data_IF_101922437938
#
_entry.id   IF_101922437938
#
_cell.length_a   1.000
_cell.length_b   1.000
_cell.length_c   1.000
_cell.angle_alpha   90.00
_cell.angle_beta   90.00
_cell.angle_gamma   90.00
#
_symmetry.space_group_name_H-M   'P 1'
#
loop_
_entity.id
_entity.type
_entity.pdbx_description
1 polymer ?
#
# COMPACT_ATOMS: atom_id res chain seq x y z
N UNK A 1 19.77 20.57 -16.86
CA UNK A 1 19.47 19.04 -16.64
C UNK A 1 20.71 18.30 -16.64
N UNK A 2 20.68 16.54 -16.22
CA UNK A 2 21.57 15.78 -16.31
C UNK A 2 22.22 15.35 -17.80
N UNK A 3 23.17 15.29 -18.23
CA UNK A 3 23.27 14.15 -19.48
C UNK A 3 23.11 12.80 -18.96
N UNK A 4 21.94 12.00 -20.17
CA UNK A 4 21.96 10.83 -19.84
C UNK A 4 21.20 10.54 -18.10
N UNK A 5 20.34 11.59 -17.76
CA UNK A 5 19.62 11.49 -16.59
C UNK A 5 18.37 10.78 -16.65
N UNK A 6 17.85 10.58 -17.71
CA UNK A 6 16.82 9.28 -17.97
C UNK A 6 17.01 7.86 -18.52
N UNK A 7 18.13 7.70 -18.59
CA UNK A 7 18.98 6.55 -18.33
C UNK A 7 19.14 5.86 -16.94
N UNK A 8 19.66 6.78 -16.46
CA UNK A 8 20.18 6.63 -14.87
C UNK A 8 18.91 6.07 -13.96
N UNK A 9 18.05 7.32 -14.58
CA UNK A 9 16.86 6.65 -13.13
C UNK A 9 16.00 5.67 -13.38
N UNK A 10 15.78 5.25 -14.91
CA UNK A 10 15.73 3.91 -15.42
C UNK A 10 16.54 2.84 -14.60
N UNK A 11 17.54 3.30 -14.62
CA UNK A 11 18.45 1.95 -14.15
C UNK A 11 18.45 1.61 -12.19
N UNK A 12 18.03 3.16 -11.88
CA UNK A 12 17.49 2.85 -10.36
C UNK A 12 15.89 2.21 -10.12
N UNK A 13 15.10 2.67 -11.18
CA UNK A 13 13.78 2.12 -10.98
C UNK A 13 14.14 0.34 -11.20
N UNK A 14 14.53 0.05 -12.12
CA UNK A 14 15.52 -1.30 -12.65
C UNK A 14 15.81 -2.09 -11.62
N UNK A 15 16.18 -1.31 -10.49
CA UNK A 15 17.18 -2.02 -9.04
C UNK A 15 15.94 -2.15 -7.98
N UNK A 16 14.91 -1.53 -8.20
CA UNK A 16 13.86 -1.41 -7.13
C UNK A 16 13.68 -0.24 -6.62
N UNK A 17 14.23 1.00 -7.05
CA UNK A 17 13.79 2.26 -6.60
C UNK A 17 12.22 2.90 -6.00
N UNK A 18 12.05 2.47 -4.64
CA UNK A 18 10.76 2.56 -4.82
C UNK A 18 9.78 4.02 -5.00
N UNK A 19 10.83 5.16 -5.40
CA UNK A 19 9.54 6.48 -5.37
C UNK A 19 11.09 7.31 -6.07
N UNK A 20 10.60 8.15 -6.90
CA UNK A 20 11.50 9.28 -7.17
C UNK A 20 11.20 10.11 -7.29
N UNK A 21 11.56 11.31 -6.36
CA UNK A 21 11.40 12.82 -6.65
C UNK A 21 11.94 13.78 -7.84
N UNK A 22 11.42 14.18 -7.96
CA UNK A 22 11.55 15.18 -9.46
C UNK A 22 11.40 16.67 -9.29
N UNK A 23 13.05 16.86 -8.49
CA UNK A 23 13.34 18.41 -8.39
C UNK A 23 13.81 19.18 -9.42
N UNK A 24 13.38 20.02 -9.76
CA UNK A 24 14.80 20.91 -10.42
C UNK A 24 13.74 22.24 -10.84
N UNK A 25 13.90 22.98 -9.77
CA UNK A 25 13.68 24.37 -9.80
C UNK A 25 13.96 25.63 -10.57
N UNK A 26 14.91 25.44 -11.52
CA UNK A 26 15.80 25.94 -12.47
C UNK A 26 14.96 25.76 -13.99
N UNK A 27 14.41 24.35 -13.60
CA UNK A 27 14.65 23.77 -15.24
C UNK A 27 12.70 24.45 -15.80
N UNK A 28 12.75 24.77 -17.66
CA UNK A 28 12.04 24.74 -17.80
C UNK A 28 10.81 23.85 -17.82
N UNK A 29 9.51 23.72 -17.68
CA UNK A 29 8.43 22.95 -18.60
C UNK A 29 8.95 22.05 -19.43
N UNK A 30 9.28 22.65 -20.19
CA UNK A 30 9.55 21.47 -21.71
C UNK A 30 10.69 20.85 -21.20
N UNK A 31 11.89 21.02 -20.24
CA UNK A 31 13.06 20.67 -20.14
C UNK A 31 12.87 18.96 -19.27
N UNK A 32 11.67 19.33 -18.23
CA UNK A 32 11.10 18.59 -17.18
C UNK A 32 10.33 17.31 -18.20
N UNK A 33 9.57 17.79 -19.34
CA UNK A 33 8.50 16.92 -20.45
C UNK A 33 9.74 16.37 -20.78
N UNK A 34 10.32 16.98 -21.55
CA UNK A 34 11.76 15.74 -22.54
C UNK A 34 12.42 14.79 -21.19
N UNK A 35 12.58 15.02 -19.99
CA UNK A 35 13.06 14.16 -19.24
C UNK A 35 11.71 13.23 -18.75
N UNK A 36 10.50 13.89 -19.06
CA UNK A 36 9.77 12.73 -18.55
C UNK A 36 9.73 11.81 -19.52
N UNK A 37 9.32 12.21 -20.88
CA UNK A 37 9.51 11.43 -22.10
C UNK A 37 10.08 9.96 -22.06
N UNK A 38 11.52 10.23 -21.90
CA UNK A 38 12.59 9.35 -22.14
C UNK A 38 12.76 8.61 -20.68
N UNK A 39 11.66 9.03 -19.52
CA UNK A 39 11.60 7.70 -18.69
C UNK A 39 10.25 7.02 -19.06
N UNK A 40 10.65 5.43 -18.57
CA UNK A 40 9.88 4.43 -18.83
C UNK A 40 8.61 4.29 -18.72
N UNK A 41 7.59 4.38 -19.25
CA UNK A 41 5.57 4.74 -18.87
C UNK A 41 5.42 3.67 -17.83
N UNK A 42 6.18 2.61 -17.23
CA UNK A 42 5.88 1.77 -16.39
C UNK A 42 6.34 2.04 -15.52
N UNK A 43 7.11 2.89 -14.62
CA UNK A 43 7.57 3.66 -13.76
C UNK A 43 7.32 4.98 -13.61
N UNK A 44 6.75 5.58 -14.67
CA UNK A 44 5.83 7.09 -14.09
C UNK A 44 4.91 7.03 -12.76
N UNK A 45 4.57 6.08 -12.52
CA UNK A 45 3.58 5.95 -11.18
C UNK A 45 4.34 5.98 -9.95
N UNK A 46 6.10 5.83 -10.40
CA UNK A 46 6.25 5.78 -9.15
C UNK A 46 7.25 7.42 -8.80
N UNK A 47 7.00 8.73 -9.83
CA UNK A 47 8.07 9.68 -9.70
C UNK A 47 6.44 10.65 -8.65
N UNK A 48 7.25 11.26 -8.07
CA UNK A 48 6.61 12.13 -7.43
C UNK A 48 7.27 13.79 -8.44
N UNK A 49 6.29 15.05 -8.65
CA UNK A 49 6.96 15.58 -9.09
C UNK A 49 6.48 16.93 -7.80
N UNK A 50 7.72 18.17 -8.08
CA UNK A 50 8.38 18.93 -6.85
C UNK A 50 7.87 19.93 -7.74
N UNK A 51 7.44 20.32 -8.88
CA UNK A 51 7.70 21.70 -9.89
C UNK A 51 6.65 21.02 -11.06
N UNK A 52 6.19 22.00 -11.90
CA UNK A 52 5.28 21.72 -13.13
C UNK A 52 4.36 20.94 -13.20
N UNK A 53 3.84 21.04 -12.04
CA UNK A 53 2.18 19.37 -11.61
C UNK A 53 1.03 19.48 -12.55
N UNK A 54 1.09 20.55 -13.69
CA UNK A 54 0.38 20.44 -14.63
C UNK A 54 0.69 19.17 -15.83
N UNK A 55 1.87 18.66 -15.41
CA UNK A 55 2.57 17.41 -16.51
C UNK A 55 1.97 16.50 -16.30
N UNK A 56 1.64 16.10 -14.62
CA UNK A 56 1.02 14.92 -13.96
C UNK A 56 0.53 14.05 -14.86
N UNK A 57 -0.86 15.10 -15.44
CA UNK A 57 -2.02 14.31 -15.71
C UNK A 57 -1.35 13.28 -17.27
N UNK A 58 -0.55 14.27 -18.31
CA UNK A 58 0.15 13.81 -19.35
C UNK A 58 1.01 12.54 -19.13
N UNK A 59 1.14 12.97 -18.01
CA UNK A 59 2.33 11.31 -17.64
C UNK A 59 2.07 10.39 -16.69
N UNK A 60 0.98 10.14 -16.95
CA UNK A 60 0.06 9.01 -15.84
C UNK A 60 0.59 9.25 -14.40
N UNK A 61 1.45 10.48 -14.12
CA UNK A 61 1.73 10.76 -12.56
C UNK A 61 1.17 11.06 -11.55
N UNK A 62 0.86 10.12 -10.59
CA UNK A 62 0.05 10.34 -9.63
C UNK A 62 0.13 10.82 -8.20
N UNK A 63 1.31 11.58 -8.17
CA UNK A 63 2.01 11.83 -7.23
C UNK A 63 2.09 13.45 -6.84
N UNK A 64 2.18 13.95 -6.19
CA UNK A 64 2.47 15.52 -6.41
C UNK A 64 3.21 16.19 -4.95
N UNK A 65 4.52 16.36 -5.01
CA UNK A 65 4.83 17.22 -3.65
C UNK A 65 4.92 18.57 -3.46
N UNK A 66 4.97 19.14 -2.58
CA UNK A 66 4.82 20.53 -1.85
C UNK A 66 5.85 20.72 -1.04
N UNK A 67 7.40 21.30 -1.67
CA UNK A 67 8.09 21.86 -0.64
C UNK A 67 7.58 22.60 0.56
N UNK A 68 7.97 22.79 2.04
CA UNK A 68 7.48 23.48 2.99
C UNK A 68 6.75 25.15 2.59
N UNK A 69 7.57 25.54 1.64
CA UNK A 69 7.62 26.95 1.09
C UNK A 69 5.92 27.01 -0.04
N UNK A 70 6.38 25.95 -0.47
CA UNK A 70 5.03 25.94 -1.40
C UNK A 70 3.91 25.41 -0.47
N UNK A 71 4.00 25.24 0.35
CA UNK A 71 2.85 23.99 0.84
C UNK A 71 2.29 25.84 1.66
N UNK A 72 3.05 26.02 2.29
CA UNK A 72 2.85 27.46 3.21
C UNK A 72 2.06 28.68 2.40
N UNK A 73 2.19 28.61 1.11
CA UNK A 73 1.92 29.36 0.23
C UNK A 73 0.39 28.93 -0.05
N UNK A 74 -0.04 27.94 -0.11
CA UNK A 74 -1.28 27.36 -0.35
C UNK A 74 -2.77 27.59 0.39
N UNK A 75 -3.08 27.38 -0.01
CA UNK A 75 -4.53 27.12 0.84
C UNK A 75 -5.14 25.60 1.13
N UNK A 76 -5.54 25.04 2.34
CA UNK A 76 -5.44 24.14 2.71
C UNK A 76 -6.27 22.98 2.23
N UNK A 77 -7.35 23.86 1.60
CA UNK A 77 -8.49 23.16 0.55
C UNK A 77 -7.83 22.34 -0.62
N UNK A 78 -6.85 23.43 -1.19
CA UNK A 78 -5.97 22.99 -2.68
C UNK A 78 -5.54 21.49 -2.21
N UNK A 79 -5.45 21.21 -1.27
CA UNK A 79 -4.90 19.73 -1.04
C UNK A 79 -5.95 18.54 -0.87
N UNK A 80 -6.82 19.01 -0.41
CA UNK A 80 -7.71 18.12 -0.54
C UNK A 80 -8.63 17.94 -1.60
N UNK A 81 -8.77 19.16 -2.62
CA UNK A 81 -9.28 18.84 -3.76
C UNK A 81 -8.05 18.18 -4.66
N UNK A 82 -7.01 17.88 -4.79
CA UNK A 82 -6.01 17.15 -5.55
C UNK A 82 -6.06 16.04 -5.03
N UNK A 83 -6.44 15.26 -3.67
CA UNK A 83 -6.93 14.21 -2.96
C UNK A 83 -8.33 13.95 -3.82
N UNK A 84 -9.00 14.73 -4.12
CA UNK A 84 -10.42 14.01 -4.55
C UNK A 84 -9.53 13.94 -5.99
N UNK A 85 -9.37 14.75 -6.88
CA UNK A 85 -8.81 14.18 -8.06
C UNK A 85 -7.80 12.69 -7.84
N UNK A 86 -7.30 12.38 -6.92
CA UNK A 86 -7.05 10.44 -7.31
C UNK A 86 -5.24 11.14 -6.56
N UNK A 87 -4.92 12.44 -6.79
CA UNK A 87 -3.53 12.29 -6.70
C UNK A 87 -3.19 11.82 -4.51
N UNK A 88 -1.91 11.33 -4.60
CA UNK A 88 -1.34 11.52 -3.69
C UNK A 88 -0.32 12.31 -3.49
N UNK A 89 -0.43 13.29 -2.22
CA UNK A 89 -0.16 14.30 -1.96
C UNK A 89 0.98 14.13 -0.62
N UNK A 90 2.22 14.71 -0.95
CA UNK A 90 3.39 14.68 0.22
C UNK A 90 3.72 16.27 0.40
N UNK A 91 4.67 16.28 1.82
CA UNK A 91 4.93 17.78 1.73
C UNK A 91 6.72 17.89 2.25
N UNK A 92 7.33 18.63 2.49
CA UNK A 92 8.62 18.91 3.37
C UNK A 92 8.54 19.49 4.25
N UNK A 93 8.92 19.26 5.77
CA UNK A 93 9.20 20.13 6.91
C UNK A 93 10.02 20.18 7.44
N UNK A 94 10.82 21.17 8.31
CA UNK A 94 12.22 21.10 8.74
C UNK A 94 12.04 21.03 10.37
N UNK A 95 11.23 21.22 11.03
CA UNK A 95 11.03 21.59 11.93
C UNK A 95 10.22 20.80 12.65
N UNK A 96 10.73 19.68 13.15
CA UNK A 96 9.47 18.34 14.14
C UNK A 96 8.32 18.83 14.72
N UNK A 97 8.35 19.57 15.00
CA UNK A 97 7.22 20.06 16.17
C UNK A 97 5.96 20.58 14.62
N UNK A 98 6.16 20.62 13.57
CA UNK A 98 5.04 20.31 12.38
C UNK A 98 4.86 19.54 12.10
N UNK A 99 5.26 18.08 12.74
CA UNK A 99 4.54 17.03 11.90
C UNK A 99 2.93 17.46 12.81
N UNK A 100 2.67 17.78 13.79
CA UNK A 100 1.26 17.99 14.84
C UNK A 100 0.73 18.52 13.79
N UNK A 101 1.15 19.24 12.75
CA UNK A 101 0.51 20.56 12.34
C UNK A 101 0.02 20.44 10.79
N UNK A 102 0.66 19.00 10.24
CA UNK A 102 0.14 18.33 9.23
C UNK A 102 -1.32 18.41 8.77
N UNK A 103 -2.02 18.23 8.06
CA UNK A 103 -2.92 17.54 7.55
C UNK A 103 -3.34 16.83 7.28
N UNK A 104 -4.26 15.76 6.91
CA UNK A 104 -4.33 14.30 7.11
C UNK A 104 -4.45 14.21 5.69
N UNK A 105 -4.42 15.35 4.94
CA UNK A 105 -4.62 14.97 3.34
C UNK A 105 -2.94 14.68 2.67
N UNK A 106 -1.63 14.99 3.46
CA UNK A 106 -0.54 14.35 3.01
C UNK A 106 -0.56 12.65 3.35
N UNK A 107 -0.37 11.99 2.33
CA UNK A 107 0.17 11.05 2.28
C UNK A 107 1.48 10.80 3.45
N UNK A 108 2.39 11.18 3.04
CA UNK A 108 3.90 11.36 3.67
C UNK A 108 4.33 12.65 3.84
N UNK A 109 5.14 12.66 4.68
CA UNK A 109 6.43 13.95 4.67
C UNK A 109 7.47 13.39 4.67
N UNK A 110 8.58 14.93 4.19
CA UNK A 110 9.71 15.09 4.48
C UNK A 110 10.58 15.52 5.53
N UNK A 111 11.03 14.92 6.31
CA UNK A 111 11.57 15.85 7.96
C UNK A 111 13.40 15.94 7.60
N UNK A 112 13.91 16.76 7.58
CA UNK A 112 14.98 17.09 7.15
C UNK A 112 15.43 18.83 7.32
N UNK A 113 16.39 18.45 7.59
CA UNK A 113 18.03 17.98 7.73
C UNK A 113 18.08 17.23 8.71
N UNK A 114 17.60 15.48 8.71
CA UNK A 114 17.76 14.70 9.68
C UNK A 114 19.14 14.77 10.27
N UNK A 115 20.52 14.73 9.56
CA UNK A 115 21.51 15.10 9.70
C UNK A 115 22.71 15.85 9.19
N UNK A 116 22.94 16.40 9.64
CA UNK A 116 24.13 17.78 9.03
C UNK A 116 24.25 17.47 7.17
N UNK A 117 24.67 17.94 6.24
CA UNK A 117 24.76 17.84 5.39
C UNK A 117 26.14 17.44 4.94
N UNK A 118 26.36 16.56 4.27
CA UNK A 118 27.51 15.82 4.15
C UNK A 118 28.08 16.65 2.83
N UNK A 119 27.61 17.72 1.99
CA UNK A 119 28.14 18.35 0.61
C UNK A 119 28.09 19.98 1.08
N UNK A 120 26.94 20.08 2.22
CA UNK A 120 26.71 21.92 2.63
C UNK A 120 27.04 22.14 3.96
N UNK A 121 28.27 22.89 4.26
CA UNK A 121 28.96 23.26 5.53
C UNK A 121 27.77 24.07 6.39
N UNK A 122 27.06 24.50 5.57
CA UNK A 122 25.71 25.67 6.55
C UNK A 122 24.36 24.39 6.64
N UNK A 123 24.67 23.27 6.80
CA UNK A 123 23.25 23.09 7.10
C UNK A 123 23.14 22.09 8.12
N UNK A 124 22.40 22.81 9.05
CA UNK A 124 22.61 22.06 10.70
C UNK A 124 21.14 21.18 10.95
N UNK A 125 21.44 19.74 11.45
CA UNK A 125 20.50 18.65 11.98
C UNK A 125 19.43 19.50 12.74
N UNK A 126 18.03 19.25 12.08
CA UNK A 126 16.44 19.40 12.82
C UNK A 126 16.45 18.57 14.05
N UNK A 127 17.27 17.43 14.37
CA UNK A 127 17.18 16.39 15.14
C UNK A 127 18.44 16.62 16.16
N UNK A 128 18.24 16.69 17.64
CA UNK A 128 18.88 16.24 18.92
C UNK A 128 18.67 15.00 19.17
N UNK A 129 20.30 14.07 19.61
CA UNK A 129 19.96 12.65 20.02
C UNK A 129 19.11 12.01 20.78
N UNK A 130 18.47 13.09 21.58
CA UNK A 130 17.24 12.70 22.68
C UNK A 130 16.02 12.97 22.11
N UNK A 131 15.59 13.50 20.68
CA UNK A 131 14.17 13.72 20.81
C UNK A 131 13.56 12.46 19.65
N UNK A 132 12.17 11.73 20.44
CA UNK A 132 11.39 11.19 19.59
C UNK A 132 10.41 11.63 19.12
N UNK A 133 10.05 11.22 17.84
CA UNK A 133 9.49 12.53 16.95
C UNK A 133 7.67 12.14 17.59
N UNK A 134 7.69 12.90 18.44
CA UNK A 134 5.65 12.65 17.90
C UNK A 134 5.09 12.57 17.09
N UNK A 135 3.84 11.82 16.97
CA UNK A 135 3.02 12.20 15.93
C UNK A 135 1.70 11.53 16.20
N UNK A 136 1.27 12.29 17.35
CA UNK A 136 -0.22 11.84 17.74
C UNK A 136 -1.41 11.67 16.80
N UNK A 137 -0.89 12.98 15.59
CA UNK A 137 -2.33 13.31 14.72
C UNK A 137 -1.54 13.43 13.49
N UNK A 138 -0.37 12.91 12.74
CA UNK A 138 -0.10 12.66 11.72
C UNK A 138 -0.61 11.15 10.78
N UNK A 139 -1.26 10.97 10.21
CA UNK A 139 -1.75 9.55 10.14
C UNK A 139 -1.04 9.08 8.47
N UNK A 140 0.00 10.10 8.27
CA UNK A 140 0.81 9.84 7.03
C UNK A 140 2.21 9.21 7.27
N UNK A 141 3.43 8.58 6.10
CA UNK A 141 4.30 8.03 6.56
C UNK A 141 5.42 9.73 6.95
N UNK A 142 6.38 9.91 7.64
CA UNK A 142 7.39 10.08 7.68
C UNK A 142 8.58 9.87 7.15
N UNK A 143 9.46 10.62 6.34
CA UNK A 143 10.78 10.26 5.90
C UNK A 143 12.09 11.39 5.71
N UNK A 144 12.99 10.12 6.29
CA UNK A 144 14.30 11.16 6.88
C UNK A 144 14.35 11.48 5.71
N UNK A 145 15.01 13.19 5.46
CA UNK A 145 15.69 13.50 4.27
C UNK A 145 17.04 14.35 5.07
N UNK A 146 18.49 14.31 4.22
CA UNK A 146 19.21 15.09 4.64
C UNK A 146 20.27 14.06 5.64
N UNK A 147 21.65 14.19 4.84
CA UNK A 147 22.71 13.49 5.56
C UNK A 147 22.84 12.04 5.64
N UNK A 148 21.88 11.17 5.14
CA UNK A 148 21.85 9.93 5.55
C UNK A 148 22.71 8.99 4.34
N UNK A 149 23.19 8.16 5.21
CA UNK A 149 24.37 7.11 4.20
C UNK A 149 23.64 5.97 4.66
N UNK A 150 24.50 4.75 4.20
CA UNK A 150 24.48 3.26 4.82
C UNK A 150 24.68 3.48 6.30
N UNK A 151 25.28 3.74 7.01
CA UNK A 151 26.06 3.88 8.56
C UNK A 151 24.90 4.39 9.51
N UNK A 152 23.53 5.46 8.59
CA UNK A 152 22.84 5.86 9.07
C UNK A 152 21.74 5.22 9.92
N UNK A 153 21.06 4.27 8.92
CA UNK A 153 19.68 3.93 8.71
C UNK A 153 19.44 3.40 9.79
N UNK A 154 20.27 2.63 11.18
CA UNK A 154 19.49 2.00 12.05
C UNK A 154 19.43 3.44 12.77
N UNK A 155 20.03 4.34 13.20
CA UNK A 155 19.47 4.88 14.11
C UNK A 155 18.49 6.11 13.36
N UNK A 156 18.35 6.25 11.93
CA UNK A 156 16.93 6.92 11.14
C UNK A 156 16.03 6.10 11.81
N UNK A 157 15.99 4.51 11.41
CA UNK A 157 14.80 3.90 12.11
C UNK A 157 14.49 3.92 13.75
N UNK A 158 15.22 3.91 14.28
CA UNK A 158 15.44 4.15 15.81
C UNK A 158 14.61 5.36 16.50
N UNK A 159 14.56 6.26 15.29
CA UNK A 159 14.35 7.81 15.56
C UNK A 159 12.58 7.57 15.41
N UNK A 160 11.94 6.37 14.47
CA UNK A 160 11.02 6.06 14.19
C UNK A 160 10.21 6.42 12.56
N UNK A 161 11.02 6.82 12.02
CA UNK A 161 10.80 7.15 10.69
C UNK A 161 11.13 5.65 9.88
N UNK A 162 9.52 6.48 8.94
CA UNK A 162 9.01 4.93 8.21
C UNK A 162 9.79 5.27 6.81
N UNK A 163 11.01 5.28 6.47
CA UNK A 163 11.50 5.46 5.44
C UNK A 163 12.42 6.77 5.13
N UNK A 164 13.45 6.49 4.64
CA UNK A 164 14.69 7.40 4.06
C UNK A 164 14.60 8.07 2.28
N UNK A 165 15.34 9.31 2.43
CA UNK A 165 15.13 9.57 1.12
C UNK A 165 16.67 9.73 0.73
N UNK A 166 17.14 9.68 -0.11
CA UNK A 166 18.93 9.86 -0.76
C UNK A 166 18.80 11.12 -1.35
N UNK A 167 19.70 12.07 -1.62
CA UNK A 167 20.29 12.68 -2.98
C UNK A 167 21.96 12.50 -3.26
N UNK A 168 22.77 13.37 -2.26
CA UNK A 168 23.87 13.41 -2.56
C UNK A 168 24.35 11.92 -1.93
N UNK A 169 24.19 10.90 -1.76
CA UNK A 169 25.20 9.71 -2.10
C UNK A 169 24.37 8.79 -3.49
N UNK A 170 23.54 9.61 -4.01
CA UNK A 170 23.74 8.86 -5.81
C UNK A 170 24.20 10.07 -6.53
N UNK A 171 23.86 10.90 -6.11
CA UNK A 171 23.63 12.17 -7.48
C UNK A 171 25.40 12.81 -7.44
N UNK A 172 26.06 12.46 -6.27
CA UNK A 172 27.43 13.30 -6.28
C UNK A 172 28.35 12.75 -7.60
N UNK A 173 28.28 11.23 -7.72
CA UNK A 173 28.93 10.75 -9.29
C UNK A 173 27.81 10.30 -9.77
N UNK A 174 27.39 11.05 -10.79
CA UNK A 174 26.15 10.80 -11.50
C UNK A 174 26.32 9.26 -12.47
N UNK A 175 27.40 9.23 -13.32
CA UNK A 175 28.17 7.55 -13.32
C UNK A 175 28.24 6.20 -12.19
N UNK A 176 28.38 6.82 -11.02
CA UNK A 176 28.17 5.47 -10.41
C UNK A 176 26.66 5.45 -9.77
N UNK A 177 25.30 6.28 -9.85
CA UNK A 177 24.25 6.54 -9.37
C UNK A 177 23.26 5.20 -9.10
N UNK A 178 22.98 4.31 -10.26
CA UNK A 178 22.70 3.06 -10.24
C UNK A 178 23.71 1.85 -9.14
N UNK A 179 25.06 1.60 -9.38
CA UNK A 179 25.86 1.42 -8.14
C UNK A 179 25.42 1.76 -6.89
N UNK A 180 25.73 3.30 -6.56
CA UNK A 180 25.52 3.54 -5.27
C UNK A 180 24.36 2.91 -4.86
N UNK A 181 23.10 3.08 -5.78
CA UNK A 181 21.74 2.56 -4.96
C UNK A 181 21.55 1.49 -4.75
N UNK A 182 22.20 0.74 -5.64
CA UNK A 182 22.13 -0.67 -4.65
C UNK A 182 23.03 -1.22 -3.81
N UNK A 183 24.02 -0.48 -3.25
CA UNK A 183 24.58 -0.57 -1.86
C UNK A 183 23.98 -0.33 -1.19
N UNK A 184 23.24 1.04 -1.45
CA UNK A 184 22.26 1.69 -0.19
C UNK A 184 21.18 0.84 -0.16
N UNK A 185 20.72 0.06 -1.33
CA UNK A 185 19.10 -0.94 -0.61
C UNK A 185 19.91 -2.03 -0.37
N UNK A 186 21.00 -2.95 -0.67
CA UNK A 186 21.40 -3.50 -0.23
C UNK A 186 21.31 -3.08 1.65
N UNK A 187 21.71 -2.16 2.19
CA UNK A 187 22.22 -1.95 3.12
C UNK A 187 20.70 -1.62 4.18
N UNK A 188 19.60 -0.94 3.34
CA UNK A 188 18.53 -0.70 3.75
C UNK A 188 18.10 -1.59 3.88
N UNK A 189 17.94 -2.90 3.16
CA UNK A 189 17.31 -4.05 3.29
C UNK A 189 17.77 -5.16 4.80
N UNK A 190 19.27 -5.14 4.79
CA UNK A 190 19.88 -5.63 6.07
C UNK A 190 19.40 -4.74 7.50
N UNK A 191 18.96 -3.26 7.19
CA UNK A 191 18.92 -2.70 8.54
C UNK A 191 17.57 -2.93 9.42
N UNK A 192 17.53 -3.88 10.64
CA UNK A 192 16.53 -4.23 11.53
C UNK A 192 15.41 -3.57 11.53
N UNK A 193 15.99 -1.94 11.37
CA UNK A 193 14.94 -1.24 11.54
C UNK A 193 13.93 -0.67 10.73
N UNK A 194 14.59 -0.93 8.77
CA UNK A 194 13.44 -0.65 7.93
C UNK A 194 13.05 -2.28 7.60
N UNK A 195 13.46 -3.27 8.26
CA UNK A 195 12.66 -4.61 7.26
C UNK A 195 11.25 -4.21 7.51
N UNK A 196 10.38 -4.72 6.62
CA UNK A 196 8.99 -5.04 6.21
C UNK A 196 8.75 -5.96 7.85
N UNK A 197 7.91 -5.50 8.79
CA UNK A 197 8.00 -6.34 9.52
C UNK A 197 8.64 -6.50 10.77
N UNK A 198 10.09 -5.62 10.73
CA UNK A 198 11.08 -5.43 11.72
C UNK A 198 10.62 -4.80 13.09
N UNK A 199 10.48 -5.50 14.01
CA UNK A 199 10.10 -4.62 15.70
C UNK A 199 11.00 -4.15 15.96
N UNK A 200 11.47 -2.70 16.02
CA UNK A 200 12.32 -1.91 17.07
C UNK A 200 11.97 -2.82 18.80
N UNK A 201 13.40 -3.40 19.17
CA UNK A 201 13.04 -3.74 20.51
C UNK A 201 13.05 -2.94 21.86
N UNK A 202 12.38 -1.36 20.91
CA UNK A 202 12.55 0.06 21.97
C UNK A 202 11.46 -0.12 23.07
N UNK A 203 11.80 0.18 24.27
CA UNK A 203 11.26 0.31 24.96
C UNK A 203 11.16 1.35 25.80
N UNK A 204 10.55 2.01 24.90
CA UNK A 204 9.81 3.39 24.75
C UNK A 204 8.52 3.63 25.01
N UNK A 205 8.08 4.88 25.18
CA UNK A 205 6.53 5.07 25.06
C UNK A 205 6.27 5.24 24.63
N UNK A 206 5.36 4.10 24.01
CA UNK A 206 3.98 4.00 22.75
C UNK A 206 4.50 4.01 21.56
N UNK A 207 4.99 3.34 21.13
CA UNK A 207 4.26 2.06 19.67
C UNK A 207 2.79 1.55 20.23
N UNK A 208 1.94 2.53 19.75
CA UNK A 208 0.76 1.87 19.88
C UNK A 208 0.82 1.11 18.29
N UNK A 209 0.56 -0.09 18.00
CA UNK A 209 0.14 -0.93 16.64
C UNK A 209 -0.71 -0.04 15.96
N UNK A 210 -0.23 0.40 14.77
CA UNK A 210 -1.65 1.32 13.88
C UNK A 210 -2.71 0.43 13.80
N UNK A 211 -3.77 0.87 13.48
CA UNK A 211 -5.01 -0.04 13.57
C UNK A 211 -5.02 -0.46 12.44
N UNK A 212 -5.41 -2.15 12.78
CA UNK A 212 -5.17 -3.09 11.47
C UNK A 212 -6.43 -2.21 10.38
N UNK A 213 -6.16 -1.66 9.57
CA UNK A 213 -7.08 -1.31 8.50
C UNK A 213 -7.73 -2.44 7.04
N UNK A 214 -8.28 -2.49 7.14
CA UNK A 214 -9.48 -3.78 6.31
C UNK A 214 -9.79 -2.54 4.94
N UNK A 215 -9.67 -3.11 4.06
CA UNK A 215 -10.30 -2.37 2.72
C UNK A 215 -11.19 -2.74 2.31
N UNK A 216 -12.26 -1.81 1.79
CA UNK A 216 -13.37 -1.60 1.75
C UNK A 216 -13.75 -2.72 -0.22
N UNK A 217 -12.53 -2.57 -0.88
CA UNK A 217 -12.55 -3.11 -2.25
C UNK A 217 -11.43 -4.33 -2.35
N UNK A 218 -11.80 -5.60 -2.24
CA UNK A 218 -10.97 -6.65 -2.29
C UNK A 218 -10.62 -7.54 -3.75
N UNK A 219 -9.44 -7.45 -4.15
CA UNK A 219 -9.35 -8.05 -5.66
C UNK A 219 -8.62 -9.63 -4.99
N UNK A 220 -9.51 -10.88 -5.59
CA UNK A 220 -9.08 -12.20 -5.94
C UNK A 220 -8.29 -12.54 -7.17
N UNK A 221 -7.32 -12.80 -6.94
CA UNK A 221 -6.53 -13.77 -8.44
C UNK A 221 -7.11 -14.61 -8.24
N UNK A 222 -7.31 -14.72 -9.82
CA UNK A 222 -7.56 -16.35 -10.64
C UNK A 222 -6.62 -16.60 -11.51
N UNK A 223 -6.60 -17.84 -11.94
CA UNK A 223 -5.92 -18.36 -13.34
C UNK A 223 -6.71 -19.04 -14.10
N UNK A 224 -6.73 -18.44 -15.32
CA UNK A 224 -7.44 -19.07 -16.54
C UNK A 224 -6.12 -19.41 -17.24
N UNK A 225 -6.78 -20.60 -18.56
CA UNK A 225 -5.85 -21.15 -19.49
C UNK A 225 -4.92 -19.86 -20.30
N UNK A 226 -5.79 -18.74 -19.95
CA UNK A 226 -4.82 -17.68 -20.62
C UNK A 226 -4.10 -16.63 -19.91
N UNK A 227 -4.21 -16.67 -18.54
CA UNK A 227 -4.05 -15.78 -17.71
C UNK A 227 -3.16 -16.32 -16.30
N UNK A 228 -2.00 -16.22 -16.08
CA UNK A 228 -1.52 -16.46 -14.79
C UNK A 228 -2.13 -15.65 -13.36
N UNK A 229 -1.70 -16.04 -12.09
CA UNK A 229 -2.40 -15.11 -11.07
C UNK A 229 -1.72 -14.03 -11.09
N UNK A 230 -0.21 -13.55 -10.78
CA UNK A 230 0.61 -12.62 -11.59
C UNK A 230 0.35 -11.79 -12.50
N UNK A 231 -0.23 -11.98 -13.35
CA UNK A 231 -1.18 -11.22 -14.64
C UNK A 231 -1.79 -10.66 -13.94
N UNK A 232 -3.07 -11.60 -13.45
CA UNK A 232 -4.28 -11.26 -13.09
C UNK A 232 -4.26 -10.22 -11.85
N UNK A 233 -2.83 -10.12 -11.04
CA UNK A 233 -2.72 -9.19 -10.02
C UNK A 233 -2.29 -8.12 -10.75
N UNK A 234 -1.50 -8.33 -11.35
CA UNK A 234 -0.84 -6.88 -12.25
C UNK A 234 -2.11 -6.08 -12.80
N UNK A 235 -3.10 -6.81 -13.71
CA UNK A 235 -4.02 -6.26 -14.25
C UNK A 235 -4.81 -5.29 -12.94
N UNK A 236 -5.14 -6.15 -12.08
CA UNK A 236 -6.01 -5.25 -10.53
C UNK A 236 -5.13 -4.41 -10.03
N UNK A 237 -3.58 -4.37 -9.88
CA UNK A 237 -2.86 -3.07 -9.31
C UNK A 237 -2.69 -1.87 -10.31
N UNK A 238 -2.62 -2.50 -11.66
CA UNK A 238 -2.98 -1.11 -12.55
C UNK A 238 -3.90 -0.53 -12.54
N UNK A 239 -5.19 -1.84 -12.66
CA UNK A 239 -6.60 -0.60 -12.33
C UNK A 239 -6.44 0.28 -11.74
N UNK A 240 -6.02 0.13 -10.19
CA UNK A 240 -6.39 0.87 -9.13
C UNK A 240 -6.23 -0.15 -7.56
N UNK A 241 -6.55 -1.16 -7.62
CA UNK A 241 -6.55 -1.89 -6.28
C UNK A 241 -5.48 -2.31 -5.05
N UNK A 242 -5.94 -1.44 -3.84
CA UNK A 242 -4.54 -2.12 -2.89
C UNK A 242 -5.01 -3.27 -2.10
N UNK A 243 -6.14 -4.09 -2.16
CA UNK A 243 -5.75 -5.28 -1.29
C UNK A 243 -5.85 -6.39 -2.25
N UNK A 244 -4.84 -7.32 -1.76
CA UNK A 244 -4.70 -8.36 -3.18
C UNK A 244 -5.18 -9.41 -2.17
N UNK A 245 -5.83 -10.77 -2.96
CA UNK A 245 -5.41 -11.80 -2.74
C UNK A 245 -5.10 -12.73 -3.27
N UNK A 246 -4.46 -13.72 -2.89
CA UNK A 246 -3.43 -14.72 -4.08
C UNK A 246 -4.18 -16.17 -3.42
N UNK A 247 -4.71 -16.51 -4.41
CA UNK A 247 -5.70 -17.91 -4.34
C UNK A 247 -5.22 -18.86 -5.50
N UNK A 248 -4.34 -19.34 -4.84
CA UNK A 248 -3.63 -20.45 -5.68
C UNK A 248 -4.62 -21.72 -5.09
N UNK A 249 -5.21 -22.65 -5.97
CA UNK A 249 -6.65 -23.60 -5.77
C UNK A 249 -5.02 -25.14 -6.04
N UNK A 250 -5.58 -26.55 -5.42
CA UNK A 250 -4.85 -27.35 -5.57
C UNK A 250 -3.98 -27.84 -5.55
N UNK A 251 -2.87 -27.39 -5.59
CA UNK A 251 -1.74 -27.10 -5.67
C UNK A 251 -0.86 -27.08 -3.81
N UNK A 252 0.20 -28.03 -3.67
CA UNK A 252 0.73 -27.78 -2.15
C UNK A 252 1.50 -26.89 -2.06
N UNK A 253 1.73 -26.53 -0.92
CA UNK A 253 2.69 -25.14 -0.05
C UNK A 253 3.75 -24.86 -0.82
N UNK A 254 4.89 -26.07 -0.87
CA UNK A 254 5.45 -26.09 -2.05
C UNK A 254 6.01 -24.38 -3.24
N UNK A 255 4.79 -25.21 -4.19
CA UNK A 255 4.44 -24.35 -5.37
C UNK A 255 3.81 -23.42 -5.22
N UNK A 256 2.96 -22.98 -4.29
CA UNK A 256 2.35 -21.37 -3.93
C UNK A 256 3.57 -20.91 -3.58
N UNK A 257 4.19 -21.28 -2.73
CA UNK A 257 5.80 -19.91 -2.01
C UNK A 257 6.31 -19.35 -3.05
N UNK A 258 6.27 -19.64 -4.10
CA UNK A 258 7.14 -19.03 -5.22
C UNK A 258 6.45 -17.96 -6.08
N UNK A 259 5.04 -18.25 -5.87
CA UNK A 259 4.27 -17.80 -6.51
C UNK A 259 4.18 -16.47 -5.55
N UNK A 260 3.80 -16.81 -4.39
CA UNK A 260 3.49 -16.16 -3.14
C UNK A 260 4.83 -14.89 -3.60
N UNK A 261 6.00 -14.99 -3.53
CA UNK A 261 7.34 -14.02 -3.41
C UNK A 261 6.87 -13.28 -4.10
N UNK A 262 6.81 -13.52 -5.40
CA UNK A 262 6.16 -12.52 -6.91
C UNK A 262 5.43 -12.18 -6.74
N UNK A 263 3.88 -12.23 -5.94
CA UNK A 263 3.05 -11.23 -5.88
C UNK A 263 3.07 -10.37 -4.59
N UNK A 264 4.27 -10.78 -3.59
CA UNK A 264 4.31 -9.75 -2.56
C UNK A 264 6.20 -8.54 -3.07
N UNK A 265 6.59 -8.94 -4.33
CA UNK A 265 7.35 -8.09 -4.81
C UNK A 265 6.41 -7.08 -5.30
N UNK A 266 5.39 -7.57 -6.34
CA UNK A 266 4.73 -6.89 -7.05
C UNK A 266 3.45 -5.83 -6.41
N UNK A 267 3.39 -6.18 -5.46
CA UNK A 267 1.71 -5.94 -4.14
C UNK A 267 3.02 -4.19 -3.58
N UNK A 268 4.32 -5.05 -3.18
CA UNK A 268 4.83 -3.43 -2.85
C UNK A 268 5.08 -2.79 -3.62
N UNK A 269 5.58 -3.03 -4.86
CA UNK A 269 5.57 -2.04 -5.84
C UNK A 269 4.65 -1.11 -6.08
N UNK A 270 3.60 -1.27 -5.73
CA UNK A 270 2.17 -0.65 -5.51
C UNK A 270 1.81 -0.24 -4.62
N UNK A 271 2.44 -0.25 -3.47
CA UNK A 271 2.09 -0.08 -1.56
C UNK A 271 0.52 -0.77 -1.56
N UNK A 272 0.92 -1.82 -2.47
CA UNK A 272 -0.58 -2.59 -1.62
C UNK A 272 -0.35 -3.55 -0.96
N UNK A 273 -1.81 -3.93 -0.25
CA UNK A 273 -1.46 -5.49 0.69
C UNK A 273 -1.72 -6.31 -0.14
N UNK A 274 -0.88 -6.98 0.56
CA UNK A 274 -0.89 -9.09 -0.13
C UNK A 274 -2.12 -9.62 1.37
N UNK A 275 -2.57 -10.74 0.81
CA UNK A 275 -3.08 -11.99 1.71
C UNK A 275 -2.92 -12.89 1.08
N UNK A 276 -2.89 -13.51 1.74
CA UNK A 276 -2.88 -15.39 1.01
C UNK A 276 -3.60 -16.03 1.68
N UNK A 277 -4.36 -16.62 0.87
CA UNK A 277 -5.58 -17.52 0.82
C UNK A 277 -4.86 -19.01 1.48
N UNK A 278 -5.78 -20.23 2.55
CA UNK A 278 -5.30 -21.06 2.49
C UNK A 278 -4.33 -21.62 3.51
N UNK A 279 -2.60 -21.24 3.04
CA UNK A 279 -1.53 -21.05 3.70
C UNK A 279 -1.07 -20.28 4.61
N UNK A 280 -1.52 -20.35 6.22
CA UNK A 280 -0.78 -20.01 6.63
C UNK A 280 0.59 -19.90 7.17
N UNK A 281 1.60 -20.91 7.12
CA UNK A 281 2.95 -20.65 6.51
C UNK A 281 3.46 -19.72 5.85
N UNK A 282 2.72 -20.16 4.17
CA UNK A 282 3.45 -19.36 3.19
C UNK A 282 3.08 -17.64 3.38
N UNK A 283 1.80 -17.35 4.53
CA UNK A 283 1.62 -16.25 4.61
C UNK A 283 2.64 -15.60 5.59
N UNK A 284 3.59 -16.42 7.04
CA UNK A 284 4.09 -16.17 7.83
C UNK A 284 5.47 -15.74 6.53
N UNK A 285 5.92 -16.73 5.71
CA UNK A 285 7.32 -17.08 5.25
C UNK A 285 7.47 -15.68 4.08
N UNK A 286 6.48 -14.95 4.09
CA UNK A 286 6.47 -13.67 2.56
C UNK A 286 6.29 -12.70 3.33
N UNK A 287 5.89 -13.11 4.73
CA UNK A 287 5.52 -11.38 5.62
C UNK A 287 4.52 -10.98 4.82
N UNK A 288 3.43 -11.65 4.23
CA UNK A 288 2.06 -11.09 3.78
C UNK A 288 1.07 -10.18 4.96
N UNK A 289 1.04 -8.80 4.29
CA UNK A 289 -0.01 -8.16 4.97
C UNK A 289 -1.14 -8.85 5.84
N UNK A 290 -1.87 -10.11 5.23
CA UNK A 290 -3.07 -10.68 5.71
C UNK A 290 -2.75 -12.12 5.06
N UNK A 291 -3.58 -12.97 5.96
CA UNK A 291 -4.07 -14.22 5.44
C UNK A 291 -5.61 -14.44 5.31
N UNK A 292 -6.28 -15.58 4.81
CA UNK A 292 -7.34 -16.01 4.65
C UNK A 292 -7.77 -17.38 4.50
N UNK A 293 -8.40 -17.47 5.51
CA UNK A 293 -8.98 -18.93 5.46
C UNK A 293 -10.73 -19.41 5.40
N UNK A 294 -10.70 -20.25 4.36
CA UNK A 294 -11.82 -20.90 3.75
C UNK A 294 -12.41 -21.55 5.42
N UNK A 295 -13.10 -22.58 5.19
CA UNK A 295 -14.01 -23.49 5.92
C UNK A 295 -13.66 -24.82 6.49
N UNK A 296 -12.23 -25.05 5.72
CA UNK A 296 -12.24 -26.57 5.84
C UNK A 296 -10.19 -26.17 5.60
N UNK A 297 -10.05 -25.54 6.42
CA UNK A 297 -8.77 -24.81 6.44
C UNK A 297 -8.30 -25.30 7.81
N UNK A 298 -7.38 -24.66 8.45
CA UNK A 298 -6.59 -24.09 9.82
C UNK A 298 -7.42 -23.82 10.13
N UNK A 299 -8.08 -23.39 11.28
CA UNK A 299 -9.29 -22.56 12.34
C UNK A 299 -8.28 -21.59 12.85
N UNK A 300 -8.86 -20.24 12.60
CA UNK A 300 -8.52 -19.12 12.86
C UNK A 300 -7.31 -18.86 13.98
N UNK A 301 -7.62 -19.62 15.08
CA UNK A 301 -6.83 -19.40 16.64
C UNK A 301 -5.64 -20.18 16.51
N UNK A 302 -5.91 -21.28 15.74
CA UNK A 302 -4.17 -22.04 15.42
C UNK A 302 -3.29 -21.11 14.39
N UNK A 303 -4.07 -20.49 13.50
CA UNK A 303 -3.07 -19.80 12.37
C UNK A 303 -2.55 -18.84 13.01
N UNK A 304 -3.81 -18.03 14.08
CA UNK A 304 -3.30 -17.00 14.77
C UNK A 304 -2.03 -17.04 15.57
N UNK A 305 -2.06 -18.17 16.03
CA UNK A 305 -0.85 -18.84 17.47
C UNK A 305 0.46 -18.87 16.19
N UNK A 306 0.03 -19.26 15.19
CA UNK A 306 1.63 -19.72 14.05
C UNK A 306 2.02 -18.43 13.55
N UNK A 307 1.02 -17.45 12.81
CA UNK A 307 1.40 -16.38 12.56
C UNK A 307 1.39 -14.74 13.15
N UNK A 308 0.70 -14.87 14.20
CA UNK A 308 1.64 -13.61 15.51
C UNK A 308 0.14 -12.83 15.29
N UNK A 309 -0.07 -11.28 16.04
CA UNK A 309 -0.70 -10.55 16.23
C UNK A 309 -0.96 -9.46 15.16
N UNK A 310 0.49 -9.35 14.35
CA UNK A 310 0.32 -8.54 13.10
C UNK A 310 -0.35 -8.75 12.07
N UNK A 311 -0.48 -9.91 11.82
CA UNK A 311 -0.52 -10.37 10.13
C UNK A 311 -2.41 -10.06 10.39
N UNK A 312 -3.00 -9.73 9.47
CA UNK A 312 -4.66 -10.12 9.40
C UNK A 312 -4.78 -11.27 9.28
N UNK A 313 -6.13 -11.93 9.70
CA UNK A 313 -6.81 -13.22 9.24
C UNK A 313 -8.39 -12.68 9.40
N UNK A 314 -8.29 -12.86 7.99
CA UNK A 314 -9.53 -12.97 7.34
C UNK A 314 -10.14 -14.73 7.59
N UNK A 315 -11.79 -14.75 7.33
CA UNK A 315 -12.36 -15.49 7.34
C UNK A 315 -13.49 -16.27 6.33
N UNK A 316 -13.94 -16.86 5.79
CA UNK A 316 -15.15 -17.24 4.79
C UNK A 316 -16.08 -17.90 6.08
N UNK A 317 -17.23 -17.22 5.56
CA UNK A 317 -18.39 -17.34 5.90
C UNK A 317 -19.41 -17.64 4.95
N UNK A 318 -20.80 -18.75 5.33
CA UNK A 318 -21.71 -19.11 3.98
C UNK A 318 -23.05 -18.84 5.06
N UNK A 319 -23.15 -19.07 6.04
CA UNK A 319 -24.22 -18.93 7.18
C UNK A 319 -24.00 -18.29 8.33
N UNK A 320 -25.39 -17.74 9.05
CA UNK A 320 -25.22 -17.18 10.43
C UNK A 320 -23.88 -17.73 11.35
N UNK A 321 -24.06 -19.01 11.39
CA UNK A 321 -23.33 -19.99 12.27
C UNK A 321 -21.84 -19.49 12.17
N UNK A 322 -21.45 -19.69 10.46
CA UNK A 322 -20.10 -19.07 10.40
C UNK A 322 -20.00 -18.01 10.69
N UNK A 323 -20.39 -17.20 10.71
CA UNK A 323 -20.16 -15.68 11.19
C UNK A 323 -19.85 -15.69 12.78
N UNK A 324 -20.89 -16.29 13.29
CA UNK A 324 -20.41 -15.97 14.57
C UNK A 324 -19.38 -16.71 15.15
N UNK A 325 -19.23 -17.82 14.43
CA UNK A 325 -18.50 -19.02 14.95
C UNK A 325 -16.66 -17.57 14.39
N UNK A 326 -16.49 -17.60 13.28
CA UNK A 326 -15.47 -16.42 12.64
C UNK A 326 -15.13 -15.68 13.56
N UNK A 327 -16.40 -14.55 14.34
CA UNK A 327 -15.85 -13.13 14.93
C UNK A 327 -15.65 -13.80 16.63
N UNK A 328 -16.39 -15.31 17.13
CA UNK A 328 -15.69 -15.56 18.58
C UNK A 328 -14.68 -16.28 18.14
N UNK A 329 -13.55 -16.82 17.18
CA UNK A 329 -12.44 -17.54 16.55
C UNK A 329 -11.22 -16.23 16.69
N UNK A 330 -11.83 -14.96 16.75
CA UNK A 330 -10.79 -14.02 16.32
C UNK A 330 -10.31 -13.22 15.37
N UNK A 331 -11.35 -13.31 14.14
CA UNK A 331 -11.25 -12.99 12.99
C UNK A 331 -11.14 -11.31 12.55
N UNK A 332 -10.34 -10.98 12.19
CA UNK A 332 -10.00 -9.37 11.89
C UNK A 332 -11.30 -9.02 10.50
N UNK A 333 -11.58 -9.75 9.67
CA UNK A 333 -12.61 -9.35 8.90
C UNK A 333 -13.53 -10.80 8.25
N UNK A 334 -14.63 -10.58 7.85
CA UNK A 334 -15.39 -12.13 7.36
C UNK A 334 -15.78 -11.79 5.58
N UNK A 335 -15.10 -12.78 4.89
CA UNK A 335 -15.74 -12.92 3.68
C UNK A 335 -16.93 -13.25 3.63
N UNK A 336 -18.42 -13.00 3.50
CA UNK A 336 -19.29 -13.19 3.18
C UNK A 336 -19.74 -13.98 1.88
N UNK A 337 -20.41 -15.10 1.70
CA UNK A 337 -21.31 -15.08 0.04
C UNK A 337 -21.72 -16.41 0.23
N UNK A 338 -22.03 -17.23 -0.93
CA UNK A 338 -21.91 -16.76 -2.07
C UNK A 338 -22.84 -15.90 -2.70
N UNK A 339 -22.94 -14.54 -2.92
CA UNK A 339 -24.02 -13.27 -3.45
C UNK A 339 -24.96 -13.82 -4.31
N UNK A 340 -24.19 -14.33 -5.33
CA UNK A 340 -24.82 -15.17 -6.63
C UNK A 340 -24.54 -16.20 -7.47
N UNK A 341 -24.76 -16.84 -7.90
CA UNK A 341 -23.64 -18.17 -8.72
C UNK A 341 -22.57 -17.16 -9.40
N UNK A 342 -21.20 -18.44 -9.02
CA UNK A 342 -20.32 -17.75 -10.03
C UNK A 342 -19.40 -19.04 -9.62
N UNK A 343 -19.17 -19.01 -11.50
CA UNK A 343 -18.08 -20.15 -11.95
C UNK A 343 -16.70 -20.50 -11.21
N UNK A 344 -16.48 -19.82 -10.23
CA UNK A 344 -15.17 -19.81 -9.74
C UNK A 344 -15.41 -20.75 -8.01
N UNK A 345 -16.34 -21.10 -7.83
CA UNK A 345 -16.20 -22.27 -6.61
C UNK A 345 -17.27 -23.20 -7.20
N UNK A 346 -16.36 -24.56 -6.97
CA UNK A 346 -17.30 -25.63 -7.63
C UNK A 346 -18.30 -26.68 -6.67
N UNK A 347 -18.11 -26.24 -5.15
CA UNK A 347 -19.01 -26.66 -4.06
C UNK A 347 -19.92 -25.58 -3.55
N UNK A 348 -21.15 -25.10 -4.01
CA UNK A 348 -21.90 -23.96 -3.45
C UNK A 348 -22.83 -23.89 -2.63
N UNK A 349 -22.47 -23.27 -1.38
CA UNK A 349 -23.37 -22.88 -0.28
C UNK A 349 -24.79 -22.43 -0.74
N UNK A 350 -25.90 -22.73 0.08
CA UNK A 350 -26.91 -21.69 -0.39
C UNK A 350 -26.64 -20.22 -1.42
N UNK A 351 -27.40 -19.45 -1.95
CA UNK A 351 -26.95 -18.24 -2.60
C UNK A 351 -28.02 -17.53 -1.58
N UNK A 352 -26.97 -16.46 -0.81
CA UNK A 352 -27.57 -15.54 -0.05
C UNK A 352 -28.73 -14.48 -0.51
N UNK A 353 -28.46 -13.68 -2.07
CA UNK A 353 -29.18 -12.51 -2.17
C UNK A 353 -28.97 -11.32 -1.59
N UNK A 354 -29.15 -10.39 -1.95
CA UNK A 354 -29.33 -9.37 -1.21
C UNK A 354 -30.33 -9.16 0.12
N UNK A 355 -31.27 -10.09 0.22
CA UNK A 355 -32.15 -9.77 1.31
C UNK A 355 -31.69 -11.22 1.97
N UNK A 356 -30.73 -11.82 1.98
CA UNK A 356 -30.12 -13.10 3.21
C UNK A 356 -28.57 -12.23 3.29
N UNK A 357 -27.99 -11.21 2.77
CA UNK A 357 -26.86 -10.29 3.51
C UNK A 357 -27.90 -9.00 4.08
N UNK A 358 -28.34 -8.69 4.11
CA UNK A 358 -29.54 -7.60 4.69
C UNK A 358 -29.99 -8.06 6.05
N UNK A 359 -30.45 -9.49 5.75
CA UNK A 359 -31.03 -10.29 7.45
C UNK A 359 -29.67 -10.75 8.33
N UNK A 360 -28.55 -10.76 7.44
CA UNK A 360 -27.14 -11.25 8.84
C UNK A 360 -26.74 -9.38 8.84
N UNK A 361 -26.69 -9.03 7.77
CA UNK A 361 -26.45 -7.90 8.95
C UNK A 361 -27.01 -7.09 10.14
N UNK A 362 -28.42 -6.95 9.88
CA UNK A 362 -29.38 -7.05 11.12
C UNK A 362 -29.38 -8.13 12.37
N UNK A 363 -28.91 -8.92 11.77
CA UNK A 363 -28.55 -10.13 13.22
C UNK A 363 -26.96 -9.46 13.80
N UNK A 364 -26.45 -9.04 12.72
CA UNK A 364 -25.23 -8.20 13.45
C UNK A 364 -25.38 -6.79 14.14
N UNK A 365 -25.83 -6.72 13.99
CA UNK A 365 -26.44 -4.94 14.52
C UNK A 365 -27.58 -5.63 15.91
N UNK A 366 -27.72 -6.77 15.71
CA UNK A 366 -28.88 -6.67 16.89
C UNK A 366 -28.16 -7.16 17.86
N UNK A 367 -27.03 -8.74 17.72
CA UNK A 367 -25.89 -8.82 18.32
C UNK A 367 -25.37 -7.94 19.06
N UNK A 368 -24.75 -6.41 18.34
CA UNK A 368 -23.60 -5.94 19.02
C UNK A 368 -22.23 -6.08 18.06
N UNK A 369 -22.15 -6.50 17.05
CA UNK A 369 -20.86 -7.54 16.46
C UNK A 369 -20.88 -6.26 15.54
N UNK A 370 -19.33 -5.92 15.41
CA UNK A 370 -18.39 -5.00 14.76
C UNK A 370 -17.84 -5.33 13.75
N UNK A 371 -17.65 -6.55 13.35
CA UNK A 371 -16.51 -7.21 12.64
C UNK A 371 -16.74 -6.85 11.11
N UNK A 372 -15.92 -6.86 10.14
CA UNK A 372 -16.32 -6.28 8.77
C UNK A 372 -16.68 -7.30 7.74
N UNK A 373 -17.96 -7.16 7.52
CA UNK A 373 -18.11 -8.02 6.39
C UNK A 373 -17.96 -7.65 4.82
N UNK A 374 -17.18 -8.40 4.10
CA UNK A 374 -17.15 -8.43 2.75
C UNK A 374 -17.74 -9.02 1.92
N UNK A 375 -18.98 -8.45 1.02
CA UNK A 375 -19.61 -9.39 0.19
C UNK A 375 -18.37 -10.16 -0.95
N UNK A 376 -18.79 -11.54 -1.15
CA UNK A 376 -18.24 -12.64 -2.07
C UNK A 376 -19.42 -13.09 -2.76
N UNK A 377 -18.90 -13.57 -4.13
CA UNK A 377 -19.55 -14.43 -4.98
C UNK A 377 -20.42 -13.77 -6.19
N UNK A 378 -19.78 -13.63 -7.08
CA UNK A 378 -20.20 -13.03 -8.18
C UNK A 378 -20.91 -11.64 -8.10
N UNK A 379 -20.03 -10.67 -7.28
CA UNK A 379 -20.83 -9.31 -7.33
C UNK A 379 -20.45 -8.44 -8.27
N UNK A 380 -21.50 -7.67 -8.93
CA UNK A 380 -21.29 -6.50 -10.03
C UNK A 380 -20.89 -5.13 -9.91
N UNK A 381 -20.41 -4.09 -10.48
CA UNK A 381 -20.44 -2.74 -9.87
C UNK A 381 -21.86 -2.58 -9.93
N UNK A 382 -22.99 -2.62 -10.16
CA UNK A 382 -24.94 -2.45 -10.09
C UNK A 382 -25.18 -3.11 -8.98
N UNK A 383 -24.37 -3.67 -7.74
CA UNK A 383 -25.40 -4.34 -6.70
C UNK A 383 -24.21 -3.45 -5.56
N UNK A 384 -23.48 -3.02 -5.63
CA UNK A 384 -22.57 -2.47 -4.84
C UNK A 384 -23.46 -1.28 -3.68
N UNK A 385 -24.14 -0.55 -3.91
CA UNK A 385 -24.92 0.53 -3.86
C UNK A 385 -25.78 0.00 -2.70
N UNK A 386 -26.47 -0.88 -3.08
CA UNK A 386 -27.81 -1.81 -2.41
C UNK A 386 -26.67 -3.04 -1.32
N UNK A 387 -25.59 -3.39 -1.33
CA UNK A 387 -24.89 -3.92 -0.47
C UNK A 387 -24.57 -3.04 0.28
N UNK A 388 -24.00 -1.70 0.22
CA UNK A 388 -23.24 -0.77 1.20
C UNK A 388 -24.59 -0.49 2.04
N UNK A 389 -25.85 -0.05 1.55
CA UNK A 389 -26.94 0.44 2.03
C UNK A 389 -27.43 -1.00 2.95
N UNK A 390 -27.23 -2.49 2.89
CA UNK A 390 -27.59 -2.81 3.89
C UNK A 390 -26.51 -3.02 5.01
N UNK A 391 -25.22 -2.63 5.14
CA UNK A 391 -24.12 -2.13 5.90
C UNK A 391 -23.11 -3.28 5.87
N UNK A 392 -22.95 -3.75 4.63
CA UNK A 392 -21.67 -3.97 4.56
C UNK A 392 -20.24 -3.52 4.62
N UNK A 393 -19.19 -3.46 5.04
CA UNK A 393 -17.80 -3.27 5.18
C UNK A 393 -17.68 -2.64 3.67
N UNK A 394 -17.21 -3.76 2.64
CA UNK A 394 -16.76 -3.76 1.18
C UNK A 394 -17.13 -5.28 0.65
N UNK A 395 -16.48 -5.23 -0.63
CA UNK A 395 -17.07 -6.01 -1.68
C UNK A 395 -15.67 -6.51 -1.69
N UNK A 396 -15.53 -7.83 -2.68
CA UNK A 396 -14.79 -9.04 -2.93
C UNK A 396 -14.99 -9.40 -4.36
N UNK A 397 -13.97 -9.23 -5.88
CA UNK A 397 -14.10 -9.37 -6.58
C UNK A 397 -13.12 -10.28 -7.29
N UNK A 398 -13.56 -10.91 -8.73
CA UNK A 398 -12.23 -11.07 -8.96
C UNK A 398 -12.15 -11.09 -10.89
N UNK A 399 -13.07 -12.13 -11.81
CA UNK A 399 -13.45 -12.17 -12.80
C UNK A 399 -13.83 -10.89 -13.07
N UNK A 400 -14.98 -10.39 -12.49
CA UNK A 400 -15.70 -8.95 -13.23
C UNK A 400 -14.62 -7.79 -12.99
N UNK A 401 -13.34 -7.95 -12.86
CA UNK A 401 -12.66 -6.62 -12.91
C UNK A 401 -11.39 -7.73 -14.32
N UNK A 402 -11.15 -8.73 -14.12
CA UNK A 402 -10.38 -9.56 -15.15
C UNK A 402 -11.13 -9.37 -16.67
N UNK A 403 -12.12 -10.04 -16.31
CA UNK A 403 -12.88 -10.10 -17.65
C UNK A 403 -13.67 -9.00 -18.28
N UNK A 404 -13.47 -7.61 -17.87
CA UNK A 404 -13.93 -5.90 -18.23
C UNK A 404 -13.22 -5.88 -19.34
N UNK A 405 -13.92 -5.06 -20.18
CA UNK A 405 -13.15 -4.88 -21.46
C UNK A 405 -12.24 -3.13 -20.87
N UNK A 406 -12.77 -2.76 -20.20
CA UNK A 406 -11.60 -1.79 -19.22
C UNK A 406 -11.42 -1.96 -17.80
N UNK A 407 -10.36 -2.41 -17.42
CA UNK A 407 -10.63 -2.59 -15.97
C UNK A 407 -10.53 -1.45 -14.94
N UNK A 408 -9.68 -0.50 -15.62
CA UNK A 408 -9.34 1.00 -14.81
C UNK A 408 -11.35 1.58 -14.57
N UNK A 409 -11.63 1.43 -15.56
CA UNK A 409 -12.93 2.07 -15.60
C UNK A 409 -13.90 1.28 -14.84
N UNK A 410 -14.15 0.16 -14.88
CA UNK A 410 -14.46 -0.66 -13.60
C UNK A 410 -14.24 -0.74 -12.60
N UNK A 411 -12.84 -0.40 -12.28
CA UNK A 411 -12.69 -0.22 -10.77
C UNK A 411 -12.73 1.05 -10.35
N UNK A 412 -12.70 2.51 -11.10
CA UNK A 412 -13.66 3.59 -10.59
C UNK A 412 -14.83 3.73 -10.63
N UNK A 413 -15.57 3.09 -11.41
CA UNK A 413 -17.05 2.32 -10.90
C UNK A 413 -17.47 1.80 -9.75
N UNK A 414 -16.51 0.83 -9.53
CA UNK A 414 -16.88 0.44 -7.91
C UNK A 414 -16.46 0.88 -6.67
N UNK A 415 -14.96 1.53 -6.95
CA UNK A 415 -14.87 2.53 -6.29
C UNK A 415 -15.59 3.55 -5.47
N UNK A 416 -16.26 4.31 -6.91
CA UNK A 416 -17.23 5.50 -6.54
C UNK A 416 -18.62 4.66 -5.86
N UNK A 417 -18.96 3.53 -6.21
CA UNK A 417 -20.12 3.10 -5.55
C UNK A 417 -19.74 2.93 -3.83
N UNK A 418 -18.63 2.61 -3.75
CA UNK A 418 -18.01 2.25 -2.47
C UNK A 418 -17.88 3.50 -1.18
N UNK A 419 -17.27 4.86 -1.99
CA UNK A 419 -17.39 5.83 -1.27
C UNK A 419 -18.75 6.60 -0.88
#
# INVERSE_FOLDING_TARGET
MLPGEAGMINGLFAQGLARLHVRKPAAAEADLRGLLEQIDPKFRGRIALHQHHALAEAFGITRLHFTESNRLAQRADTFEGLKRNGFKISTSIHNPADVEKLSHCFDYAFLGPVFDSISKKNYKAALTGDSSLNRFNFPGKLIALGGIDDTRLDLVASLGFDGVAVLGAIWTEPANAVTAFRALASALAASPGFKPGGGGTGTGPGFKPGVKKIDSLHFISNETGTMSHIDSIRLALEAGCRWIQLRVKNRPEQEVLPIAWEATRLCDSYDAKLIINDFPRVALAVEAYGLHLGLADMPVPEARALVGGKIIIGGTANTWDDIVRRIDEGADYIGLGPFRFTSTKQNLSPILGIEGYGAFMRQMHAAGHTTPIIAIGGITPDDISALREAGLHGVAMSGALTGAADPRKTFHQIQQALC
#
